data_IF_758460231748
#
_entry.id   IF_758460231748
#
_cell.length_a   1.000
_cell.length_b   1.000
_cell.length_c   1.000
_cell.angle_alpha   90.00
_cell.angle_beta   90.00
_cell.angle_gamma   90.00
#
_symmetry.space_group_name_H-M   'P 1'
#
loop_
_entity.id
_entity.type
_entity.pdbx_description
1 polymer ?
#
# COMPACT_ATOMS: atom_id res chain seq x y z
N UNK A 1 42.33 22.34 49.64
CA UNK A 1 43.49 22.66 48.60
C UNK A 1 42.38 22.02 47.26
N UNK A 2 42.35 23.91 47.01
CA UNK A 2 41.61 23.80 45.48
C UNK A 2 41.97 23.65 44.30
N UNK A 3 41.43 23.10 42.96
CA UNK A 3 41.68 23.51 41.49
C UNK A 3 40.82 22.99 41.32
N UNK A 4 40.09 24.42 40.42
CA UNK A 4 38.80 24.62 39.37
C UNK A 4 38.95 24.20 38.20
N UNK A 5 37.36 24.85 37.94
CA UNK A 5 37.26 24.35 36.41
C UNK A 5 38.02 24.97 34.92
N UNK A 6 38.37 24.31 34.17
CA UNK A 6 38.63 24.71 32.91
C UNK A 6 37.55 24.75 32.08
N UNK A 7 37.47 25.97 31.65
CA UNK A 7 36.14 26.16 30.74
C UNK A 7 36.73 26.07 29.30
N UNK A 8 36.23 25.26 28.81
CA UNK A 8 36.51 24.91 27.09
C UNK A 8 35.51 26.25 26.63
N UNK A 9 36.15 27.45 25.55
CA UNK A 9 35.31 27.96 25.03
C UNK A 9 34.97 26.80 23.67
N UNK A 10 33.33 27.31 23.43
CA UNK A 10 32.81 27.05 22.02
C UNK A 10 33.27 27.60 21.25
N UNK A 11 33.83 26.80 20.18
CA UNK A 11 33.98 26.71 19.33
C UNK A 11 32.40 27.26 18.11
N UNK A 12 32.28 28.42 17.72
CA UNK A 12 31.12 28.42 17.15
C UNK A 12 30.74 27.84 15.89
N UNK A 13 29.16 27.39 15.42
CA UNK A 13 28.63 26.80 14.68
C UNK A 13 29.49 27.02 13.53
N UNK A 14 29.61 28.24 12.88
CA UNK A 14 30.68 28.16 11.54
C UNK A 14 31.46 27.66 11.44
N UNK A 15 32.66 27.62 12.85
CA UNK A 15 33.79 26.85 12.55
C UNK A 15 33.69 25.30 12.50
N UNK A 16 32.74 24.69 13.15
CA UNK A 16 32.26 23.43 12.73
C UNK A 16 31.62 23.04 11.49
N UNK A 17 30.80 24.07 10.75
CA UNK A 17 30.24 23.54 9.27
C UNK A 17 31.75 24.04 8.06
N UNK A 18 32.65 25.11 8.32
CA UNK A 18 34.02 24.82 7.56
C UNK A 18 34.94 23.35 7.61
N UNK A 19 34.68 22.93 9.12
CA UNK A 19 35.73 21.80 8.82
C UNK A 19 34.96 20.75 8.22
N UNK A 20 33.67 20.76 8.16
CA UNK A 20 32.82 19.44 7.67
C UNK A 20 32.91 19.80 6.39
N UNK A 21 33.62 20.71 5.66
CA UNK A 21 33.50 21.19 4.37
C UNK A 21 34.50 20.07 3.47
N UNK A 22 35.28 20.29 4.65
CA UNK A 22 37.08 19.94 4.13
C UNK A 22 37.08 18.11 3.43
N UNK A 23 35.92 17.47 3.83
CA UNK A 23 36.00 15.74 3.43
C UNK A 23 34.69 15.28 3.05
N UNK A 24 33.69 16.30 1.88
CA UNK A 24 32.63 15.66 1.04
C UNK A 24 33.01 15.63 -0.04
N UNK A 25 32.59 14.54 -0.91
CA UNK A 25 32.92 14.51 -1.81
C UNK A 25 32.39 15.67 -2.99
N UNK A 26 33.01 15.65 -4.12
CA UNK A 26 31.97 17.21 -4.78
C UNK A 26 31.41 17.56 -5.49
N UNK A 27 30.31 16.27 -5.43
CA UNK A 27 29.16 16.57 -5.49
C UNK A 27 27.95 16.58 -4.88
N UNK A 28 28.17 16.58 -3.38
CA UNK A 28 27.15 16.86 -2.04
C UNK A 28 27.58 18.88 -2.22
N UNK A 29 29.16 18.77 -2.56
CA UNK A 29 29.13 20.63 -2.24
C UNK A 29 28.64 21.64 -3.09
N UNK A 30 28.21 21.23 -4.44
CA UNK A 30 27.85 22.05 -4.93
C UNK A 30 26.11 22.10 -4.61
N UNK A 31 25.65 20.93 -4.85
CA UNK A 31 23.94 21.33 -3.89
C UNK A 31 23.84 22.35 -2.80
N UNK A 32 24.76 22.54 -1.92
CA UNK A 32 24.51 22.91 -0.66
C UNK A 32 25.06 24.86 -1.04
N UNK A 33 25.69 24.79 -2.34
CA UNK A 33 25.86 26.27 -2.70
C UNK A 33 24.73 27.03 -3.41
N UNK A 34 24.01 26.04 -4.18
CA UNK A 34 22.80 26.37 -5.24
C UNK A 34 21.69 26.99 -4.45
N UNK A 35 21.37 27.17 -2.81
CA UNK A 35 20.19 26.96 -2.06
C UNK A 35 20.88 28.19 -1.03
N UNK A 36 21.81 28.73 -1.33
CA UNK A 36 21.78 30.05 -0.29
C UNK A 36 21.22 31.23 -0.52
N UNK A 37 20.11 31.12 -0.18
CA UNK A 37 19.23 32.52 0.28
C UNK A 37 20.61 33.57 0.89
N UNK A 38 20.89 34.81 0.57
CA UNK A 38 21.65 35.19 1.55
C UNK A 38 21.35 35.59 2.69
N UNK A 39 21.95 35.13 3.70
CA UNK A 39 21.67 34.66 5.32
C UNK A 39 21.36 35.81 5.75
N UNK A 40 21.43 37.42 5.34
CA UNK A 40 20.51 38.57 5.41
C UNK A 40 18.71 37.99 4.99
N UNK A 41 18.39 37.37 4.25
CA UNK A 41 16.97 37.01 4.10
C UNK A 41 16.06 36.03 4.69
N UNK A 42 17.41 35.54 5.22
CA UNK A 42 16.69 34.20 6.41
C UNK A 42 17.00 34.47 7.77
N UNK A 43 17.85 35.69 8.17
CA UNK A 43 17.46 36.56 9.07
C UNK A 43 16.57 36.25 10.22
N UNK A 44 15.60 37.78 9.06
CA UNK A 44 14.36 37.99 10.06
C UNK A 44 13.48 36.44 10.44
N UNK A 45 13.29 35.56 10.15
CA UNK A 45 12.47 34.13 10.40
C UNK A 45 13.47 33.13 10.91
N UNK A 46 14.56 33.50 11.78
CA UNK A 46 15.30 32.48 12.48
C UNK A 46 15.50 33.31 14.16
N UNK A 47 15.03 35.02 13.74
CA UNK A 47 15.04 35.41 15.21
C UNK A 47 14.13 35.59 16.54
N UNK A 48 12.93 34.73 16.17
CA UNK A 48 12.78 34.28 17.09
C UNK A 48 12.57 32.81 17.72
N UNK A 49 13.31 32.01 16.76
CA UNK A 49 13.65 30.67 17.32
C UNK A 49 14.16 30.33 18.33
N UNK A 50 13.71 29.17 19.54
CA UNK A 50 14.58 29.63 20.61
C UNK A 50 15.71 28.22 20.21
N UNK A 51 17.08 28.99 21.11
CA UNK A 51 18.25 28.38 20.77
C UNK A 51 18.54 26.79 20.67
N UNK A 52 17.35 25.81 21.56
CA UNK A 52 17.41 24.67 21.57
C UNK A 52 17.15 24.12 20.77
N UNK A 53 16.05 24.81 19.74
CA UNK A 53 15.57 24.38 18.49
C UNK A 53 16.39 24.31 17.77
N UNK A 54 17.31 25.48 17.22
CA UNK A 54 18.25 25.65 16.42
C UNK A 54 19.62 24.46 16.52
N UNK A 55 20.03 24.56 17.78
CA UNK A 55 20.69 23.29 17.78
C UNK A 55 20.42 21.65 17.23
N UNK A 56 18.76 21.54 17.41
CA UNK A 56 18.85 20.44 17.67
C UNK A 56 18.25 19.98 16.02
N UNK A 57 18.07 20.86 14.97
CA UNK A 57 17.82 21.29 13.77
C UNK A 57 19.25 21.19 13.07
N UNK A 58 20.54 21.75 13.69
CA UNK A 58 21.56 21.49 13.20
C UNK A 58 21.93 20.28 13.06
N UNK A 59 21.99 19.26 14.60
CA UNK A 59 22.13 17.95 14.65
C UNK A 59 21.44 17.55 13.31
N UNK A 60 20.24 17.39 12.98
CA UNK A 60 19.57 16.73 12.12
C UNK A 60 20.02 17.01 10.47
N UNK A 61 20.69 18.42 10.56
CA UNK A 61 21.15 18.79 9.28
C UNK A 61 22.24 18.12 9.21
N UNK A 62 23.34 17.72 10.12
CA UNK A 62 24.85 16.91 9.75
C UNK A 62 23.97 15.35 9.85
N UNK A 63 23.25 15.04 10.40
CA UNK A 63 22.71 13.42 10.16
C UNK A 63 22.11 13.45 8.66
N UNK A 64 21.27 14.18 7.93
CA UNK A 64 20.94 14.13 6.98
C UNK A 64 21.74 14.22 5.91
N UNK A 65 23.50 14.45 5.86
CA UNK A 65 24.39 14.92 5.31
C UNK A 65 25.60 13.74 5.10
N UNK A 66 25.26 12.75 6.75
CA UNK A 66 25.58 11.21 6.85
C UNK A 66 25.12 10.06 6.56
N UNK A 67 23.77 10.14 6.94
CA UNK A 67 23.03 9.17 6.71
C UNK A 67 22.59 9.48 5.09
N UNK A 68 23.16 8.54 4.21
CA UNK A 68 22.14 8.50 3.02
C UNK A 68 21.14 7.52 2.42
N UNK A 69 20.43 7.46 1.51
CA UNK A 69 19.69 6.65 1.17
C UNK A 69 18.08 6.71 1.45
N UNK A 70 18.04 7.60 2.67
CA UNK A 70 16.42 8.37 2.94
C UNK A 70 16.30 9.39 2.83
N UNK A 71 16.73 10.23 2.19
CA UNK A 71 16.33 11.80 2.17
C UNK A 71 16.22 11.96 0.67
N UNK A 72 15.07 12.58 0.43
CA UNK A 72 14.77 12.52 -1.27
C UNK A 72 14.76 14.61 -1.02
N UNK A 73 16.04 14.93 -0.99
CA UNK A 73 16.13 16.33 -1.41
C UNK A 73 16.62 16.41 -2.97
N UNK A 74 16.46 18.20 -3.04
CA UNK A 74 16.67 18.57 -5.00
C UNK A 74 16.15 17.28 -5.56
N UNK A 75 15.39 16.36 -5.30
CA UNK A 75 15.07 15.51 -6.50
C UNK A 75 13.68 15.67 -6.82
N UNK A 76 13.11 15.06 -7.95
CA UNK A 76 11.82 15.26 -8.66
C UNK A 76 10.90 15.09 -7.26
N UNK A 77 9.75 15.87 -7.80
CA UNK A 77 8.51 15.57 -6.65
C UNK A 77 8.19 14.40 -6.76
N UNK A 78 7.35 13.62 -5.92
CA UNK A 78 6.85 12.32 -5.83
C UNK A 78 5.61 12.39 -5.15
N UNK A 79 4.69 11.62 -6.05
CA UNK A 79 3.05 11.98 -5.50
C UNK A 79 3.02 11.28 -3.80
N UNK A 80 2.07 11.98 -3.08
CA UNK A 80 1.54 12.75 -2.17
C UNK A 80 0.93 11.65 -1.62
N UNK A 81 1.44 11.12 -0.13
CA UNK A 81 0.47 10.09 0.31
C UNK A 81 -0.85 10.62 0.88
N UNK A 82 -0.63 11.83 1.16
CA UNK A 82 -2.09 12.29 1.66
C UNK A 82 -2.80 12.61 0.44
N UNK A 83 -2.75 13.25 -0.34
CA UNK A 83 -3.05 13.64 -2.12
C UNK A 83 -3.87 12.49 -2.41
N UNK A 84 -3.22 11.48 -2.51
CA UNK A 84 -3.51 10.02 -2.85
C UNK A 84 -4.52 9.15 -2.17
N UNK A 85 -4.38 9.49 -1.11
CA UNK A 85 -5.16 9.09 0.11
C UNK A 85 -6.78 10.02 -0.12
N UNK A 86 -6.79 11.27 -0.10
CA UNK A 86 -8.10 11.92 -0.64
C UNK A 86 -8.79 11.89 -1.64
N UNK A 87 -7.67 11.80 -2.77
CA UNK A 87 -8.19 10.87 -3.97
C UNK A 87 -9.02 9.66 -4.45
N UNK A 88 -8.35 8.57 -3.41
CA UNK A 88 -8.81 7.52 -2.76
C UNK A 88 -10.25 7.41 -2.42
N UNK A 89 -10.53 8.33 -1.20
CA UNK A 89 -12.25 8.47 -0.93
C UNK A 89 -12.99 8.67 -2.03
N UNK A 90 -12.40 10.40 -2.41
CA UNK A 90 -12.98 10.67 -3.44
C UNK A 90 -13.25 9.81 -4.80
N UNK A 91 -12.63 8.46 -5.64
CA UNK A 91 -13.24 7.18 -6.28
C UNK A 91 -13.99 6.69 -5.50
N UNK A 92 -14.06 6.22 -4.29
CA UNK A 92 -14.83 5.35 -3.57
C UNK A 92 -16.44 6.42 -3.43
N UNK A 93 -16.37 7.68 -3.39
CA UNK A 93 -17.61 8.21 -3.53
C UNK A 93 -18.26 8.07 -4.85
N UNK A 94 -17.15 8.11 -5.88
CA UNK A 94 -17.55 7.88 -7.18
C UNK A 94 -17.73 6.64 -7.60
N UNK A 95 -17.39 5.30 -6.99
CA UNK A 95 -17.90 3.96 -7.13
C UNK A 95 -19.11 3.97 -6.29
N UNK A 96 -19.39 4.35 -5.54
CA UNK A 96 -20.87 4.07 -4.43
C UNK A 96 -21.30 5.41 -4.32
N UNK A 97 -21.89 5.90 -4.98
CA UNK A 97 -22.70 7.02 -4.77
C UNK A 97 -23.66 7.02 -3.85
N UNK A 98 -23.52 8.02 -2.43
CA UNK A 98 -24.84 8.00 -1.40
C UNK A 98 -24.43 6.94 -0.42
N UNK A 99 -23.15 6.12 -0.70
CA UNK A 99 -22.93 5.58 0.57
C UNK A 99 -21.44 5.80 1.63
N UNK A 100 -20.64 6.89 0.73
CA UNK A 100 -19.59 7.37 1.48
C UNK A 100 -19.54 8.92 1.32
N UNK A 101 -21.01 9.36 1.52
CA UNK A 101 -20.97 10.64 1.36
C UNK A 101 -21.91 11.33 2.84
N UNK A 102 -21.94 12.32 3.42
CA UNK A 102 -22.41 12.59 4.91
C UNK A 102 -23.67 12.61 4.40
N UNK A 103 -23.95 13.33 3.60
CA UNK A 103 -24.93 13.71 3.05
C UNK A 103 -26.13 12.80 2.19
N UNK A 104 -27.45 13.03 2.23
CA UNK A 104 -28.44 12.29 1.06
C UNK A 104 -27.90 12.45 -0.23
N UNK A 105 -28.19 12.10 -1.18
CA UNK A 105 -27.70 12.39 -2.59
C UNK A 105 -29.14 12.02 -3.44
N UNK A 106 -30.23 13.01 -3.85
CA UNK A 106 -30.89 13.15 -4.50
C UNK A 106 -30.44 12.67 -6.01
N UNK A 107 -31.62 12.18 -6.54
CA UNK A 107 -31.79 11.30 -8.22
C UNK A 107 -31.61 12.64 -8.95
N UNK A 108 -32.25 13.44 -8.56
CA UNK A 108 -32.17 15.46 -9.26
C UNK A 108 -31.04 15.65 -9.36
N UNK A 109 -30.20 15.88 -8.13
CA UNK A 109 -29.12 16.30 -7.83
C UNK A 109 -27.49 15.47 -8.24
N UNK A 110 -27.54 14.46 -8.71
CA UNK A 110 -26.64 13.31 -8.62
C UNK A 110 -25.55 13.71 -10.22
N UNK A 111 -26.29 14.09 -11.01
CA UNK A 111 -25.68 14.78 -12.05
C UNK A 111 -24.22 15.90 -11.92
N UNK A 112 -25.33 16.90 -11.26
CA UNK A 112 -24.48 18.08 -10.81
C UNK A 112 -23.67 17.02 -9.94
N UNK A 113 -23.58 16.90 -8.69
CA UNK A 113 -22.64 15.99 -7.54
C UNK A 113 -21.64 15.12 -8.82
N UNK A 114 -21.84 14.64 -9.22
CA UNK A 114 -21.02 13.37 -10.17
C UNK A 114 -19.94 14.26 -10.81
N UNK A 115 -20.43 15.16 -11.68
CA UNK A 115 -19.80 16.37 -12.77
C UNK A 115 -19.07 17.07 -11.71
N UNK A 116 -18.99 17.30 -10.45
CA UNK A 116 -18.55 18.33 -9.80
C UNK A 116 -17.36 17.30 -8.90
N UNK A 117 -17.22 15.91 -8.39
CA UNK A 117 -16.58 15.00 -7.72
C UNK A 117 -15.41 14.72 -9.09
N UNK A 118 -16.02 14.48 -9.88
CA UNK A 118 -15.07 14.27 -11.11
C UNK A 118 -13.91 15.00 -11.55
N UNK A 119 -14.75 16.41 -11.44
CA UNK A 119 -14.00 17.31 -12.14
C UNK A 119 -12.43 17.57 -10.95
N UNK A 120 -13.11 17.45 -9.70
CA UNK A 120 -11.63 17.65 -8.52
C UNK A 120 -10.45 16.72 -8.83
N UNK A 121 -11.47 15.43 -8.81
CA UNK A 121 -10.98 14.22 -8.62
C UNK A 121 -9.81 14.10 -10.34
N UNK A 122 -10.26 14.37 -11.17
CA UNK A 122 -9.19 14.57 -12.27
C UNK A 122 -8.19 15.52 -12.55
N UNK A 123 -8.95 16.57 -11.86
CA UNK A 123 -6.97 17.69 -11.86
C UNK A 123 -6.17 17.49 -10.51
N UNK A 124 -6.69 16.79 -9.63
CA UNK A 124 -5.82 16.47 -8.70
C UNK A 124 -4.65 15.07 -8.98
N UNK A 125 -5.76 13.91 -9.50
CA UNK A 125 -5.13 12.79 -10.05
C UNK A 125 -3.89 13.02 -11.13
N UNK A 126 -4.49 14.19 -12.45
CA UNK A 126 -3.54 14.34 -13.29
C UNK A 126 -2.59 14.61 -12.39
N UNK A 127 -2.59 15.49 -11.68
CA UNK A 127 -1.14 16.16 -10.84
C UNK A 127 -0.21 15.35 -10.46
N UNK A 128 -0.95 14.29 -9.61
CA UNK A 128 -0.22 12.95 -8.71
C UNK A 128 0.63 12.12 -10.18
N UNK A 129 -0.52 11.80 -11.16
CA UNK A 129 0.22 11.20 -12.16
C UNK A 129 1.43 12.02 -13.16
N UNK A 130 1.13 12.91 -13.02
CA UNK A 130 2.41 13.53 -13.37
C UNK A 130 3.90 13.47 -12.69
N UNK A 131 3.78 13.56 -11.62
CA UNK A 131 4.87 13.29 -10.47
C UNK A 131 5.23 11.90 -10.68
N UNK A 132 4.52 10.89 -10.58
CA UNK A 132 4.53 10.33 -11.22
C UNK A 132 5.51 9.56 -12.11
N UNK A 133 5.16 10.09 -13.32
CA UNK A 133 5.62 10.28 -14.87
C UNK A 133 6.97 10.91 -14.45
N UNK A 134 7.16 12.11 -14.12
CA UNK A 134 8.01 12.67 -13.97
C UNK A 134 9.40 11.89 -13.21
N UNK A 135 8.72 11.11 -12.19
CA UNK A 135 9.82 10.23 -11.53
C UNK A 135 10.34 9.25 -12.29
N UNK A 136 9.59 8.72 -12.82
CA UNK A 136 10.01 7.55 -13.30
C UNK A 136 10.41 7.43 -15.01
N UNK A 137 10.20 8.50 -15.19
CA UNK A 137 11.23 8.60 -16.71
C UNK A 137 12.57 9.45 -16.86
N UNK A 138 13.57 8.79 -17.43
CA UNK A 138 14.96 9.29 -17.35
C UNK A 138 14.83 11.19 -17.78
N UNK A 139 16.21 11.60 -17.37
CA UNK A 139 16.08 13.32 -17.97
C UNK A 139 15.94 13.16 -19.19
N UNK A 140 15.20 14.03 -19.46
CA UNK A 140 15.32 14.58 -21.43
C UNK A 140 13.95 14.71 -21.86
N UNK A 141 12.28 13.97 -21.20
CA UNK A 141 11.82 14.26 -21.68
C UNK A 141 11.05 15.48 -21.84
N UNK A 142 10.31 16.31 -22.29
CA UNK A 142 9.79 17.72 -22.32
C UNK A 142 8.56 17.57 -21.46
N UNK A 143 8.84 18.37 -20.45
CA UNK A 143 7.25 18.44 -18.99
C UNK A 143 6.34 18.61 -19.83
N UNK A 144 5.72 19.33 -20.94
CA UNK A 144 4.85 19.26 -22.00
C UNK A 144 4.09 17.73 -22.38
N UNK A 145 4.90 16.88 -22.71
CA UNK A 145 4.66 16.14 -23.56
C UNK A 145 3.90 14.69 -21.82
N UNK A 146 5.18 14.39 -20.87
CA UNK A 146 4.52 14.25 -19.85
C UNK A 146 3.15 14.95 -19.07
N UNK A 147 2.99 15.92 -19.40
CA UNK A 147 1.83 16.56 -18.82
C UNK A 147 0.55 16.37 -19.67
N UNK A 148 0.74 16.11 -21.02
CA UNK A 148 0.16 15.40 -21.82
C UNK A 148 -0.48 14.36 -21.71
N UNK A 149 0.45 13.00 -21.25
CA UNK A 149 0.55 11.97 -21.11
C UNK A 149 -0.31 11.42 -19.65
N UNK A 150 -0.28 12.14 -18.72
CA UNK A 150 -0.52 12.40 -17.48
C UNK A 150 -1.98 12.89 -17.68
N UNK A 151 -2.38 13.35 -18.06
CA UNK A 151 -3.84 14.07 -18.47
C UNK A 151 -4.47 12.79 -19.42
N UNK A 152 -3.94 12.42 -20.35
CA UNK A 152 -4.67 11.02 -21.25
C UNK A 152 -4.78 9.91 -20.34
N UNK A 153 -3.75 9.63 -19.42
CA UNK A 153 -3.95 8.19 -18.51
C UNK A 153 -5.02 8.41 -17.38
N UNK A 154 -5.14 10.21 -17.25
CA UNK A 154 -6.33 10.72 -16.39
C UNK A 154 -7.96 10.25 -16.27
N UNK A 155 -7.87 10.78 -18.04
CA UNK A 155 -9.45 10.29 -18.76
C UNK A 155 -9.20 8.71 -19.06
N UNK A 156 -8.25 7.93 -18.95
CA UNK A 156 -8.71 7.09 -19.70
C UNK A 156 -9.01 6.04 -18.10
N UNK A 157 -8.01 6.36 -17.16
CA UNK A 157 -8.72 5.65 -15.94
C UNK A 157 -10.13 6.19 -15.54
N UNK A 158 -10.61 6.88 -15.66
CA UNK A 158 -11.42 7.47 -15.14
C UNK A 158 -12.67 7.12 -16.17
N UNK A 159 -12.68 6.81 -17.42
CA UNK A 159 -13.07 5.97 -18.28
C UNK A 159 -13.71 4.90 -18.14
N UNK A 160 -12.36 4.01 -17.55
CA UNK A 160 -12.91 2.50 -17.19
C UNK A 160 -13.52 2.34 -15.98
N UNK A 161 -13.78 3.23 -15.07
CA UNK A 161 -14.77 3.07 -13.95
C UNK A 161 -15.97 2.46 -13.50
N UNK A 162 -16.63 2.64 -14.76
CA UNK A 162 -18.02 2.29 -15.18
C UNK A 162 -18.22 0.30 -15.30
N UNK A 163 -16.82 0.21 -15.52
CA UNK A 163 -16.19 -1.09 -16.01
C UNK A 163 -15.51 -1.81 -14.55
N UNK A 164 -15.32 -1.31 -13.65
CA UNK A 164 -14.50 -0.99 -12.15
C UNK A 164 -16.06 -1.22 -11.44
N UNK A 165 -17.17 -0.44 -11.58
CA UNK A 165 -18.41 -0.82 -11.11
C UNK A 165 -19.10 -1.76 -11.19
N UNK A 166 -19.26 -2.69 -12.39
CA UNK A 166 -19.60 -4.10 -12.92
C UNK A 166 -19.13 -5.24 -11.91
N UNK A 167 -17.61 -5.24 -11.80
CA UNK A 167 -17.02 -6.17 -11.11
C UNK A 167 -17.47 -5.85 -9.82
N UNK A 168 -16.96 -4.54 -8.89
CA UNK A 168 -17.45 -4.39 -7.38
C UNK A 168 -19.20 -4.65 -7.29
N UNK A 169 -19.75 -4.76 -8.31
CA UNK A 169 -21.23 -5.41 -7.88
C UNK A 169 -21.32 -6.87 -7.75
N UNK A 170 -20.57 -7.59 -8.50
CA UNK A 170 -20.59 -8.79 -8.27
C UNK A 170 -19.60 -9.52 -7.44
N UNK A 171 -18.37 -8.39 -6.35
CA UNK A 171 -18.28 -8.70 -5.59
C UNK A 171 -18.70 -8.74 -4.11
N UNK A 172 -20.06 -7.69 -4.30
CA UNK A 172 -21.17 -7.55 -3.43
C UNK A 172 -21.59 -8.54 -3.14
N UNK A 173 -22.18 -9.07 -4.55
CA UNK A 173 -22.89 -10.10 -4.33
C UNK A 173 -22.65 -11.54 -3.84
N UNK A 174 -21.06 -11.63 -4.16
CA UNK A 174 -19.96 -12.68 -3.63
C UNK A 174 -20.20 -12.59 -1.85
N UNK A 175 -20.15 -11.56 -1.71
CA UNK A 175 -20.12 -10.94 -0.14
C UNK A 175 -21.75 -11.18 0.53
N UNK A 176 -22.57 -11.37 -0.11
CA UNK A 176 -24.34 -10.89 0.51
C UNK A 176 -24.69 -12.48 0.39
N UNK A 177 -24.09 -13.77 -0.91
CA UNK A 177 -24.37 -15.31 -0.87
C UNK A 177 -23.29 -15.75 -0.02
N UNK A 178 -22.07 -15.30 0.73
CA UNK A 178 -21.16 -16.06 1.09
C UNK A 178 -21.45 -15.86 2.33
N UNK A 179 -21.67 -14.62 3.31
CA UNK A 179 -22.16 -14.50 4.88
C UNK A 179 -23.56 -14.60 4.94
N UNK A 180 -23.58 -15.51 5.80
CA UNK A 180 -25.00 -15.88 6.26
C UNK A 180 -25.94 -14.74 7.47
N UNK A 181 -24.77 -13.76 7.62
CA UNK A 181 -24.95 -12.71 8.84
C UNK A 181 -25.27 -11.85 7.89
N UNK A 182 -24.75 -11.44 6.71
CA UNK A 182 -25.07 -10.11 6.18
C UNK A 182 -26.78 -10.03 5.57
N UNK A 183 -27.16 -8.96 6.41
CA UNK A 183 -28.87 -9.06 5.99
C UNK A 183 -29.50 -7.79 5.00
N UNK A 184 -28.09 -7.76 3.93
CA UNK A 184 -28.74 -6.34 2.92
C UNK A 184 -27.31 -6.19 2.12
N UNK A 185 -26.98 -5.92 1.10
CA UNK A 185 -26.32 -5.33 0.27
C UNK A 185 -25.61 -3.79 0.81
N UNK A 186 -26.76 -3.36 1.58
CA UNK A 186 -26.51 -1.75 1.98
C UNK A 186 -25.43 -2.46 3.19
N UNK A 187 -25.63 -3.11 3.81
CA UNK A 187 -24.71 -3.65 5.11
C UNK A 187 -23.38 -3.60 4.49
N UNK A 188 -23.61 -4.61 3.71
CA UNK A 188 -21.77 -4.85 2.73
C UNK A 188 -21.07 -3.96 2.24
N UNK A 189 -21.69 -2.65 1.76
CA UNK A 189 -21.38 -1.56 1.12
C UNK A 189 -20.68 -0.87 2.30
N UNK A 190 -21.17 -0.36 3.42
CA UNK A 190 -21.40 0.26 4.53
C UNK A 190 -20.32 -0.47 5.63
N UNK A 191 -20.70 -1.46 5.57
CA UNK A 191 -19.71 -2.04 7.17
C UNK A 191 -18.43 -3.22 6.99
N UNK A 192 -18.74 -3.76 5.64
CA UNK A 192 -17.62 -4.73 5.33
C UNK A 192 -16.46 -4.07 5.01
N UNK A 193 -14.93 -3.95 5.65
CA UNK A 193 -13.56 -3.84 5.58
C UNK A 193 -13.49 -4.19 3.79
N UNK A 194 -14.02 -5.69 3.39
CA UNK A 194 -13.94 -6.32 1.93
C UNK A 194 -14.22 -5.21 1.15
N UNK A 195 -15.01 -4.15 0.92
CA UNK A 195 -15.37 -3.19 0.52
C UNK A 195 -14.35 -2.54 -0.37
N UNK A 196 -13.95 -1.70 0.84
CA UNK A 196 -12.96 -0.55 0.49
C UNK A 196 -11.83 -1.53 0.19
N UNK A 197 -11.59 -2.88 0.46
CA UNK A 197 -10.42 -3.06 -0.01
C UNK A 197 -10.21 -3.36 -1.65
N UNK A 198 -10.87 -4.32 -1.66
CA UNK A 198 -11.40 -4.93 -3.24
C UNK A 198 -11.63 -3.94 -3.97
N UNK A 199 -12.54 -2.50 -3.62
CA UNK A 199 -12.69 -1.60 -4.90
C UNK A 199 -11.63 -0.24 -4.90
N UNK A 200 -10.49 -0.32 -3.94
CA UNK A 200 -9.31 0.60 -3.85
C UNK A 200 -8.08 -0.43 -4.81
N UNK A 201 -8.19 -1.89 -5.08
CA UNK A 201 -7.15 -2.32 -5.52
C UNK A 201 -7.85 -3.19 -6.96
N UNK A 202 -9.20 -3.01 -7.40
CA UNK A 202 -9.49 -2.63 -8.55
C UNK A 202 -9.22 -1.51 -9.32
N UNK A 203 -9.12 -0.22 -8.54
CA UNK A 203 -8.62 1.18 -8.94
C UNK A 203 -6.93 1.16 -9.33
N UNK A 204 -7.07 0.47 -8.17
CA UNK A 204 -5.21 0.28 -7.73
C UNK A 204 -4.70 -0.43 -9.16
N UNK A 205 -5.35 -1.52 -10.00
CA UNK A 205 -4.84 -2.35 -10.83
C UNK A 205 -5.02 -1.62 -12.08
N UNK A 206 -6.14 -0.72 -12.11
CA UNK A 206 -5.82 -0.16 -13.68
C UNK A 206 -5.13 0.98 -13.79
N UNK A 207 -4.54 1.49 -12.69
CA UNK A 207 -3.08 2.16 -12.68
C UNK A 207 -1.88 1.48 -12.95
N UNK A 208 -1.96 0.33 -12.08
CA UNK A 208 -0.91 -0.42 -12.39
C UNK A 208 -0.81 -0.83 -13.46
N UNK A 209 -2.00 -1.85 -14.49
CA UNK A 209 -1.27 -1.94 -15.56
C UNK A 209 -1.18 -0.93 -17.17
N UNK A 210 -1.38 0.52 -16.50
CA UNK A 210 -0.90 1.52 -17.12
C UNK A 210 0.19 2.12 -17.02
N UNK A 211 1.20 1.25 -15.93
CA UNK A 211 2.63 1.41 -15.83
C UNK A 211 2.69 2.69 -14.83
N UNK A 212 1.92 3.39 -14.08
CA UNK A 212 2.11 4.27 -13.36
C UNK A 212 2.83 3.92 -12.06
N UNK A 213 3.83 4.27 -11.77
CA UNK A 213 4.36 4.27 -10.69
C UNK A 213 4.17 4.81 -9.02
N UNK A 214 4.52 4.14 -7.78
CA UNK A 214 3.95 4.32 -6.74
C UNK A 214 2.85 4.81 -6.06
N UNK A 215 1.95 5.91 -7.42
CA UNK A 215 0.40 5.39 -6.89
C UNK A 215 -0.07 4.43 -6.78
N UNK A 216 -0.22 3.17 -7.69
CA UNK A 216 -0.90 1.85 -7.38
C UNK A 216 -0.48 1.55 -5.95
N UNK A 217 0.70 1.46 -5.67
CA UNK A 217 0.98 0.80 -4.43
C UNK A 217 0.37 1.84 -3.02
N UNK A 218 0.18 3.21 -2.76
CA UNK A 218 0.28 4.00 -2.01
C UNK A 218 -1.36 4.01 -1.79
N UNK A 219 -2.25 3.81 -2.83
CA UNK A 219 -3.58 3.58 -2.88
C UNK A 219 -3.87 2.04 -2.16
N UNK A 220 -3.41 1.01 -2.40
CA UNK A 220 -3.13 -0.25 -1.63
C UNK A 220 -2.92 -0.26 0.04
N UNK A 221 -1.25 0.36 0.15
CA UNK A 221 -1.40 0.78 0.98
C UNK A 221 -2.44 1.27 2.56
N UNK A 222 -2.56 2.44 1.55
CA UNK A 222 -3.81 3.32 2.18
C UNK A 222 -4.99 1.84 2.70
N UNK A 223 -5.45 1.50 1.70
CA UNK A 223 -6.83 0.38 2.04
C UNK A 223 -6.11 -1.13 3.01
N UNK A 224 -4.98 -1.19 3.09
CA UNK A 224 -4.43 -2.09 3.96
C UNK A 224 -4.42 -1.82 5.62
N UNK A 225 -4.24 -0.62 5.75
CA UNK A 225 -3.76 -0.09 6.91
C UNK A 225 -5.21 0.18 7.94
N UNK A 226 -6.12 0.09 6.88
CA UNK A 226 -7.39 0.33 7.27
C UNK A 226 -8.03 -1.33 7.87
N UNK A 227 -8.22 -1.36 6.72
CA UNK A 227 -9.12 -3.46 6.32
C UNK A 227 -8.35 -4.27 6.89
N UNK A 228 -7.02 -4.49 7.66
CA UNK A 228 -5.77 -4.98 7.52
C UNK A 228 -5.55 -6.59 6.48
N UNK A 229 -6.21 -5.76 5.23
CA UNK A 229 -6.08 -6.67 4.03
C UNK A 229 -4.78 -6.03 3.09
N UNK A 230 -3.54 -6.52 2.62
CA UNK A 230 -2.54 -6.24 1.95
C UNK A 230 -2.91 -7.22 0.45
N UNK A 231 -3.51 -6.37 -0.84
CA UNK A 231 -4.04 -7.18 -1.64
C UNK A 231 -3.24 -6.13 -2.77
N UNK A 232 -2.00 -6.90 -3.48
CA UNK A 232 -0.77 -6.02 -4.45
C UNK A 232 -1.79 -5.81 -5.34
N UNK A 233 -2.10 -4.26 -5.95
CA UNK A 233 -2.14 -4.06 -7.25
C UNK A 233 -1.82 -4.53 -8.41
N UNK A 234 -0.51 -5.15 -8.28
CA UNK A 234 -0.35 -6.25 -9.71
C UNK A 234 -1.13 -7.53 -9.51
N UNK A 235 -1.80 -7.77 -8.56
CA UNK A 235 -2.72 -9.20 -7.95
C UNK A 235 -3.84 -9.30 -9.34
N UNK A 236 -3.94 -10.24 -10.40
CA UNK A 236 -5.22 -10.08 -10.87
C UNK A 236 -6.42 -11.15 -10.35
N UNK A 237 -7.54 -10.38 -10.71
CA UNK A 237 -8.42 -10.77 -9.83
C UNK A 237 -9.87 -11.06 -10.29
N UNK A 238 -10.43 -11.89 -9.99
CA UNK A 238 -11.88 -12.34 -10.90
C UNK A 238 -12.96 -11.56 -10.98
N UNK A 239 -14.60 -11.82 -11.40
CA UNK A 239 -15.82 -11.69 -10.31
C UNK A 239 -16.38 -12.58 -8.99
N UNK A 240 -17.45 -12.08 -8.56
CA UNK A 240 -17.59 -12.52 -7.48
C UNK A 240 -16.23 -12.89 -6.66
N UNK A 241 -15.52 -12.23 -6.06
CA UNK A 241 -14.46 -12.50 -4.82
C UNK A 241 -14.95 -11.97 -3.98
N UNK A 242 -14.77 -12.62 -2.45
CA UNK A 242 -15.28 -12.11 -1.28
C UNK A 242 -14.28 -12.74 -0.41
N UNK A 243 -13.53 -12.24 0.06
CA UNK A 243 -12.96 -12.35 1.55
C UNK A 243 -13.34 -12.01 2.79
N UNK A 244 -14.29 -13.19 3.58
CA UNK A 244 -14.46 -12.34 4.77
C UNK A 244 -13.29 -12.03 6.16
N UNK A 245 -13.67 -11.20 7.48
CA UNK A 245 -13.26 -10.49 7.66
C UNK A 245 -11.90 -9.99 8.05
N UNK A 246 -11.05 -10.10 6.90
CA UNK A 246 -10.19 -9.50 5.49
C UNK A 246 -8.76 -9.52 6.51
N UNK A 247 -9.05 -9.67 7.74
CA UNK A 247 -7.91 -8.84 8.50
C UNK A 247 -6.19 -10.18 8.75
N UNK A 248 -5.46 -9.98 8.19
CA UNK A 248 -4.46 -10.42 7.54
C UNK A 248 -4.23 -11.40 6.40
N UNK A 249 -4.60 -11.16 5.51
CA UNK A 249 -5.08 -11.40 3.97
C UNK A 249 -4.23 -10.71 3.81
N UNK A 250 -3.12 -11.92 2.58
CA UNK A 250 -2.14 -10.82 1.84
C UNK A 250 -2.53 -11.79 0.21
N UNK A 251 -2.35 -11.00 -0.36
CA UNK A 251 -2.25 -11.41 -1.87
C UNK A 251 -0.90 -10.36 -2.86
N UNK A 252 -0.27 -11.33 -3.02
CA UNK A 252 0.96 -11.15 -3.82
C UNK A 252 0.93 -10.39 -5.36
N UNK A 253 1.60 -9.63 -5.70
CA UNK A 253 2.15 -9.10 -7.04
C UNK A 253 1.39 -9.89 -8.63
N UNK A 254 2.13 -11.19 -8.18
CA UNK A 254 1.52 -11.81 -9.28
C UNK A 254 0.87 -13.03 -9.14
N UNK A 255 -0.78 -13.18 -7.95
CA UNK A 255 -1.54 -13.56 -7.74
C UNK A 255 -2.77 -13.65 -9.35
N UNK A 256 -3.03 -14.47 -9.93
CA UNK A 256 -3.85 -14.83 -10.58
C UNK A 256 -5.32 -15.96 -9.87
N UNK A 257 -6.16 -15.13 -9.68
CA UNK A 257 -7.42 -15.67 -8.89
C UNK A 257 -8.23 -15.42 -9.84
N UNK A 258 -9.01 -16.64 -9.96
CA UNK A 258 -10.33 -16.73 -11.25
C UNK A 258 -11.16 -16.30 -10.29
N UNK A 259 -12.60 -16.86 -11.02
CA UNK A 259 -14.35 -16.45 -10.76
C UNK A 259 -14.53 -16.99 -9.24
N UNK A 260 -15.30 -16.35 -8.68
CA UNK A 260 -16.26 -16.91 -7.63
C UNK A 260 -15.24 -17.59 -6.53
N UNK A 261 -14.57 -17.25 -6.14
CA UNK A 261 -13.32 -17.26 -4.91
C UNK A 261 -13.71 -17.40 -3.96
N UNK A 262 -13.68 -17.73 -2.95
CA UNK A 262 -13.83 -17.23 -1.64
C UNK A 262 -12.46 -17.42 -0.75
N UNK A 263 -12.33 -16.09 -0.01
CA UNK A 263 -11.38 -16.08 1.72
C UNK A 263 -12.11 -15.75 2.50
N UNK A 264 -11.08 -16.53 3.58
CA UNK A 264 -11.09 -15.85 4.83
C UNK A 264 -9.90 -15.10 5.57
N UNK A 265 -10.03 -14.67 6.42
CA UNK A 265 -8.82 -13.79 7.30
C UNK A 265 -7.32 -14.75 7.75
N UNK A 266 -6.61 -14.00 7.27
CA UNK A 266 -5.33 -14.40 7.62
C UNK A 266 -4.58 -15.72 6.29
N UNK A 267 -5.15 -15.51 4.81
CA UNK A 267 -4.73 -16.51 3.73
C UNK A 267 -3.60 -15.68 3.35
N UNK A 268 -2.73 -16.49 3.18
CA UNK A 268 -1.22 -15.92 2.27
C UNK A 268 -0.64 -16.23 1.27
N UNK A 269 -0.95 -15.94 -0.11
CA UNK A 269 -0.71 -15.92 -1.11
C UNK A 269 0.40 -15.17 -1.57
N UNK A 270 1.34 -16.09 -1.32
CA UNK A 270 2.98 -15.78 -1.42
C UNK A 270 3.81 -15.97 -2.03
N UNK A 271 5.34 -15.88 -2.28
CA UNK A 271 6.16 -16.09 -2.87
C UNK A 271 7.44 -17.52 -2.24
N UNK A 272 7.62 -18.17 -2.99
CA UNK A 272 8.16 -19.52 -1.89
C UNK A 272 9.46 -19.25 -1.31
N UNK A 273 9.98 -18.18 -2.43
CA UNK A 273 11.51 -17.36 -1.73
C UNK A 273 11.72 -16.20 -1.49
N UNK A 274 12.11 -15.13 -1.23
CA UNK A 274 12.81 -13.79 -1.40
C UNK A 274 13.94 -13.51 -1.40
N UNK A 275 15.05 -14.92 -1.87
CA UNK A 275 16.93 -14.68 -1.38
C UNK A 275 17.29 -14.46 -2.89
N UNK A 276 16.79 -14.56 -3.72
CA UNK A 276 17.16 -13.77 -5.26
C UNK A 276 16.23 -12.76 -5.57
N UNK A 277 16.07 -11.40 -4.86
CA UNK A 277 15.09 -10.44 -5.27
C UNK A 277 15.21 -9.71 -6.34
N UNK A 278 16.53 -9.57 -7.59
CA UNK A 278 16.57 -9.43 -8.43
C UNK A 278 16.05 -10.45 -9.47
N UNK A 279 16.18 -11.56 -9.78
CA UNK A 279 15.69 -12.55 -10.41
C UNK A 279 14.04 -12.78 -10.75
N UNK A 280 13.23 -11.94 -9.17
CA UNK A 280 12.12 -12.56 -8.70
C UNK A 280 11.61 -11.44 -9.31
N UNK A 281 12.13 -10.09 -9.48
CA UNK A 281 11.58 -8.94 -9.87
C UNK A 281 10.86 -9.35 -11.59
N UNK A 282 9.54 -8.92 -11.69
CA UNK A 282 8.52 -9.14 -13.31
C UNK A 282 8.34 -10.27 -13.13
N UNK A 283 9.14 -11.64 -12.45
CA UNK A 283 8.91 -13.10 -13.13
C UNK A 283 7.30 -13.06 -11.89
N UNK A 284 6.48 -14.17 -12.58
CA UNK A 284 5.54 -14.89 -11.68
C UNK A 284 6.08 -16.14 -10.73
N UNK A 285 5.80 -15.51 -9.06
CA UNK A 285 6.27 -16.31 -8.42
C UNK A 285 4.96 -16.22 -6.73
N UNK A 286 4.01 -16.20 -7.64
CA UNK A 286 3.07 -15.97 -6.33
C UNK A 286 1.72 -16.80 -7.01
N UNK A 287 1.31 -18.22 -6.68
CA UNK A 287 0.02 -18.91 -6.85
C UNK A 287 -0.98 -18.50 -7.67
N UNK A 288 -1.51 -19.95 -8.36
CA UNK A 288 -3.23 -19.48 -9.23
C UNK A 288 -3.98 -20.16 -8.27
N UNK A 289 -4.84 -19.06 -8.46
CA UNK A 289 -6.35 -20.09 -7.73
C UNK A 289 -7.27 -20.19 -8.72
N UNK A 290 -7.72 -21.10 -8.98
CA UNK A 290 -8.56 -21.15 -10.17
C UNK A 290 -10.43 -21.03 -9.78
N UNK A 291 -11.37 -20.97 -10.33
CA UNK A 291 -12.62 -20.41 -10.48
C UNK A 291 -13.20 -21.65 -8.99
N UNK A 292 -14.10 -20.57 -8.58
CA UNK A 292 -14.97 -21.56 -7.47
C UNK A 292 -14.12 -22.40 -6.42
N UNK A 293 -12.77 -21.88 -5.68
CA UNK A 293 -11.75 -22.23 -4.91
C UNK A 293 -12.60 -21.50 -3.49
N UNK A 294 -12.45 -22.52 -2.41
CA UNK A 294 -12.58 -21.82 -1.09
C UNK A 294 -11.69 -22.23 -0.30
N UNK A 295 -10.76 -21.42 0.37
CA UNK A 295 -9.32 -20.85 1.32
C UNK A 295 -10.00 -20.63 2.55
N UNK A 296 -9.97 -21.90 3.51
CA UNK A 296 -9.95 -20.93 5.07
C UNK A 296 -9.44 -20.54 5.54
N UNK A 297 -9.50 -20.34 7.05
CA UNK A 297 -8.67 -19.11 7.57
C UNK A 297 -6.86 -19.55 7.88
N UNK A 298 -6.41 -18.74 7.69
CA UNK A 298 -4.82 -18.94 8.36
C UNK A 298 -4.13 -20.03 6.90
N UNK A 299 -4.62 -20.62 5.68
CA UNK A 299 -3.90 -20.94 4.86
C UNK A 299 -2.87 -20.38 3.86
N UNK A 300 -1.90 -20.84 3.92
CA UNK A 300 -0.15 -20.05 3.35
C UNK A 300 -0.29 -20.84 2.07
N UNK A 301 -0.30 -20.36 0.70
CA UNK A 301 -0.53 -21.03 -0.56
C UNK A 301 1.03 -20.39 -0.90
N UNK A 302 1.89 -21.04 -1.31
CA UNK A 302 3.09 -20.65 -1.87
C UNK A 302 3.92 -20.89 -2.82
N UNK A 303 4.16 -20.08 -4.21
CA UNK A 303 5.04 -20.20 -5.15
C UNK A 303 3.94 -19.83 -6.75
N UNK A 304 4.74 -19.32 -8.06
CA UNK A 304 4.70 -19.30 -8.29
C UNK A 304 3.90 -20.27 -9.72
N UNK A 305 4.50 -22.24 -9.41
CA UNK A 305 3.90 -22.52 -10.17
C UNK A 305 2.99 -23.41 -9.56
N UNK A 306 2.52 -22.61 -8.38
CA UNK A 306 1.32 -23.39 -7.36
C UNK A 306 0.05 -22.81 -7.99
N UNK A 307 -0.73 -24.05 -8.18
CA UNK A 307 -2.03 -23.84 -9.04
C UNK A 307 -3.05 -24.64 -8.34
N UNK A 308 -4.19 -24.02 -7.22
CA UNK A 308 -5.11 -24.25 -6.88
C UNK A 308 -6.45 -24.69 -7.79
N UNK A 309 -6.53 -26.14 -8.27
CA UNK A 309 -7.85 -26.70 -9.14
C UNK A 309 -9.08 -26.22 -8.77
N UNK A 310 -9.77 -25.91 -9.96
CA UNK A 310 -10.79 -25.55 -9.96
C UNK A 310 -12.21 -26.54 -8.78
N UNK A 311 -12.87 -24.98 -7.88
CA UNK A 311 -13.82 -25.85 -6.91
C UNK A 311 -13.36 -26.97 -6.25
N UNK A 312 -11.97 -26.41 -5.91
CA UNK A 312 -11.28 -27.05 -4.41
C UNK A 312 -11.54 -26.67 -3.48
N UNK A 313 -11.48 -26.97 -1.84
CA UNK A 313 -11.26 -26.18 -0.57
C UNK A 313 -9.90 -26.40 -0.07
N UNK A 314 -9.74 -25.13 0.66
CA UNK A 314 -8.37 -25.65 1.48
C UNK A 314 -8.78 -25.37 2.75
N UNK A 315 -8.36 -26.69 3.42
CA UNK A 315 -8.72 -25.79 5.05
C UNK A 315 -7.92 -24.97 5.83
N UNK A 316 -8.56 -24.92 6.77
CA UNK A 316 -7.90 -23.70 7.25
C UNK A 316 -6.24 -23.91 8.38
N UNK A 317 -5.13 -23.39 8.35
CA UNK A 317 -4.05 -23.05 8.89
C UNK A 317 -3.26 -24.45 7.53
N UNK A 318 -4.42 -24.97 6.46
CA UNK A 318 -2.74 -25.65 5.56
C UNK A 318 -1.94 -24.98 5.28
N UNK A 319 -0.73 -25.68 4.60
CA UNK A 319 0.78 -24.86 4.37
C UNK A 319 0.91 -25.57 3.30
N UNK A 320 0.71 -24.90 1.76
CA UNK A 320 1.30 -25.54 0.26
C UNK A 320 1.94 -24.94 -0.70
N UNK A 321 2.81 -25.65 -1.08
CA UNK A 321 3.93 -25.98 -1.96
C UNK A 321 3.84 -25.98 -3.35
N UNK A 322 3.07 -27.01 -3.26
CA UNK A 322 2.57 -27.81 -4.73
C UNK A 322 1.10 -27.59 -5.36
N UNK A 323 1.05 -27.88 -6.40
CA UNK A 323 0.03 -27.61 -6.92
C UNK A 323 -1.45 -28.97 -6.48
N UNK A 324 -2.62 -28.69 -6.28
CA UNK A 324 -3.47 -29.16 -5.80
C UNK A 324 -4.65 -29.13 -7.33
N UNK A 325 -5.01 -30.80 -7.35
CA UNK A 325 -6.03 -30.94 -8.20
C UNK A 325 -7.57 -30.42 -8.43
N UNK A 326 -8.32 -29.94 -9.47
CA UNK A 326 -9.89 -29.79 -9.23
C UNK A 326 -10.64 -30.59 -8.33
N UNK A 327 -11.10 -29.83 -7.60
CA UNK A 327 -12.18 -30.03 -6.92
C UNK A 327 -12.04 -31.31 -6.13
N UNK A 328 -10.66 -31.07 -5.30
CA UNK A 328 -9.93 -31.35 -4.07
C UNK A 328 -10.66 -30.86 -2.60
N UNK A 329 -10.20 -31.58 -1.86
CA UNK A 329 -10.72 -31.17 -0.50
C UNK A 329 -9.35 -31.30 0.41
N UNK A 330 -8.46 -30.67 0.57
CA UNK A 330 -7.40 -30.47 1.27
C UNK A 330 -7.75 -30.32 3.16
N UNK A 331 -7.00 -30.58 3.60
CA UNK A 331 -7.23 -30.78 4.85
C UNK A 331 -5.96 -31.68 6.09
N UNK A 332 -5.90 -30.82 7.28
CA UNK A 332 -4.97 -31.25 7.79
C UNK A 332 -5.46 -32.15 8.80
N UNK A 333 -4.24 -33.29 8.61
CA UNK A 333 -4.68 -34.86 8.91
C UNK A 333 -3.52 -34.92 10.10
N UNK A 334 -3.65 -34.93 11.41
CA UNK A 334 -3.04 -35.68 12.12
C UNK A 334 -2.16 -34.64 13.39
N UNK A 335 -2.72 -33.56 13.65
CA UNK A 335 -2.28 -33.12 15.09
C UNK A 335 -2.80 -33.76 15.84
N UNK A 336 -2.72 -35.00 17.08
CA UNK A 336 -3.36 -35.35 18.14
C UNK A 336 -3.36 -34.39 19.09
N UNK A 337 -4.61 -33.96 19.02
CA UNK A 337 -4.93 -32.95 20.59
C UNK A 337 -4.73 -33.72 21.60
N UNK A 338 -3.73 -33.62 22.55
CA UNK A 338 -3.80 -34.28 23.56
C UNK A 338 -4.14 -32.97 24.80
N UNK A 339 -5.44 -33.43 25.57
CA UNK A 339 -6.12 -32.27 26.66
C UNK A 339 -5.52 -33.00 27.83
N UNK A 340 -4.65 -32.08 28.19
CA UNK A 340 -4.42 -32.29 29.88
C UNK A 340 -4.76 -31.80 30.71
N UNK A 341 -4.65 -32.72 32.13
CA UNK A 341 -5.91 -31.80 33.06
C UNK A 341 -4.31 -30.79 33.71
N UNK A 342 -4.45 -29.73 33.46
CA UNK A 342 -3.72 -28.50 34.36
C UNK A 342 -3.40 -29.19 35.67
N UNK A 343 -3.95 -29.99 36.53
CA UNK A 343 -3.34 -30.68 37.97
C UNK A 343 -2.29 -31.84 37.77
N UNK A 344 -2.34 -32.12 36.45
CA UNK A 344 -1.56 -33.26 36.13
C UNK A 344 0.11 -33.27 35.59
N UNK A 345 -0.13 -31.39 35.11
CA UNK A 345 0.99 -30.94 34.75
C UNK A 345 2.47 -31.10 35.10
N UNK A 346 2.16 -30.74 36.30
CA UNK A 346 3.73 -31.22 37.22
C UNK A 346 4.46 -32.36 37.26
N UNK A 347 3.48 -33.71 36.83
CA UNK A 347 4.12 -34.74 36.14
C UNK A 347 4.84 -35.00 35.28
N UNK A 348 4.25 -34.53 33.84
CA UNK A 348 4.81 -34.17 32.80
C UNK A 348 5.59 -33.38 32.51
N UNK A 349 7.12 -33.05 32.89
CA UNK A 349 7.99 -32.34 32.34
C UNK A 349 7.72 -32.15 30.73
N UNK A 350 7.33 -31.80 29.97
CA UNK A 350 7.53 -31.62 28.55
C UNK A 350 7.52 -29.86 28.28
N UNK A 351 8.69 -29.88 27.52
CA UNK A 351 9.19 -28.81 27.70
C UNK A 351 8.99 -28.26 26.18
N UNK A 352 7.64 -27.59 26.27
CA UNK A 352 7.09 -26.29 25.11
C UNK A 352 8.01 -25.17 25.12
N UNK A 353 8.83 -25.14 24.29
CA UNK A 353 9.71 -24.00 23.54
C UNK A 353 8.68 -23.50 22.53
N UNK A 354 8.35 -22.88 23.24
CA UNK A 354 7.15 -21.80 22.11
C UNK A 354 8.47 -20.59 21.31
#
# INVERSE_FOLDING_TARGET
>A
MAVGPGLCEGESAATALRQAQGGLPHSIGSALRACALPLSVLWPIVAGVNATVTQLTDQLIVSYAKVGGINHLDGKNLPSKTAIAAITIDLLRLLFPGFYDERTIHSSELKVEMVSLMDSVLGRLEDEIYKSLEYATPEGLAKKELRRAAKEMTVDLLGSLPGVRELLKTDVDAAYNGDPAALSQEEIIVAYPFVEAIAVQRVAHELYRRGIALIPRIMTEWAHARTGMDLHPGARIGTHFFVDHCTGTVVGETCLIGNRVKMYHGVTLGAKSTGDVEQLRGHKRHPTIEDGVTIYPGATILGGETVIGTGSTIGGNVFLTTSVPPHSLVVFEGVKMRVLNKRERELLMVDYQI
#
